data_IF_869875776073
#
_entry.id   IF_869875776073
#
_cell.length_a   1.000
_cell.length_b   1.000
_cell.length_c   1.000
_cell.angle_alpha   90.00
_cell.angle_beta   90.00
_cell.angle_gamma   90.00
#
_symmetry.space_group_name_H-M   'P 1'
#
loop_
_entity.id
_entity.type
_entity.pdbx_description
1 polymer ?
#
# COMPACT_ATOMS: atom_id res chain seq x y z
N UNK A 1 13.88 -2.33 13.26
CA UNK A 1 13.96 -1.73 11.93
C UNK A 1 12.99 -1.15 11.65
N UNK A 2 13.27 -0.34 11.03
CA UNK A 2 12.00 0.55 10.59
C UNK A 2 11.70 0.50 8.63
N UNK A 3 10.78 -0.06 7.80
CA UNK A 3 10.29 -0.06 6.80
C UNK A 3 9.26 0.45 5.61
N UNK A 4 10.26 1.16 4.89
CA UNK A 4 9.09 1.68 3.64
C UNK A 4 8.71 1.38 2.26
N UNK A 5 7.61 0.49 2.47
CA UNK A 5 7.04 -0.19 1.02
C UNK A 5 6.62 0.72 0.03
N UNK A 6 7.38 1.51 -0.71
CA UNK A 6 6.73 2.50 -1.76
C UNK A 6 6.84 1.49 -2.95
N UNK A 7 5.61 1.47 -3.40
CA UNK A 7 4.43 1.06 -4.78
C UNK A 7 3.50 2.00 -5.51
N UNK A 8 4.20 1.44 -6.67
CA UNK A 8 2.60 2.24 -7.66
C UNK A 8 1.69 1.62 -7.86
N UNK A 9 1.36 0.10 -7.55
CA UNK A 9 0.09 -1.11 -7.43
C UNK A 9 0.09 -1.27 -5.92
N UNK A 10 -1.01 -0.64 -5.62
CA UNK A 10 -1.44 -1.28 -4.32
C UNK A 10 -3.19 -0.96 -4.25
N UNK A 11 -3.78 -1.59 -3.33
CA UNK A 11 -5.37 -1.66 -3.39
C UNK A 11 -5.50 -0.20 -2.88
N UNK A 12 -6.72 -0.09 -3.76
CA UNK A 12 -8.31 -0.70 -4.08
C UNK A 12 -8.08 -1.53 -5.36
N UNK A 13 -7.26 -1.05 -6.59
CA UNK A 13 -7.13 -1.65 -7.88
C UNK A 13 -7.58 -3.10 -7.53
N UNK A 14 -7.81 -4.30 -8.04
CA UNK A 14 -7.61 -5.64 -7.78
C UNK A 14 -7.11 -6.05 -9.07
N UNK A 15 -5.27 -6.45 -8.68
CA UNK A 15 -4.72 -7.19 -9.72
C UNK A 15 -3.77 -8.15 -8.68
N UNK A 16 -3.01 -8.42 -9.84
CA UNK A 16 -1.58 -9.58 -9.06
C UNK A 16 -0.94 -8.86 -8.16
N UNK A 17 -0.39 -7.77 -9.02
CA UNK A 17 0.54 -6.60 -8.37
C UNK A 17 -0.07 -6.11 -6.97
N UNK A 18 -1.24 -5.86 -6.88
CA UNK A 18 -1.70 -5.04 -5.60
C UNK A 18 -2.21 -6.70 -5.02
N UNK A 19 -2.15 -7.47 -4.86
CA UNK A 19 -2.95 -8.41 -3.87
C UNK A 19 -0.69 -8.56 -3.69
N UNK A 20 -0.25 -8.84 -3.98
CA UNK A 20 1.08 -9.19 -3.70
C UNK A 20 1.89 -8.06 -2.56
N UNK A 21 1.66 -6.82 -3.24
CA UNK A 21 2.02 -5.54 -2.22
C UNK A 21 0.99 -5.32 -1.08
N UNK A 22 -0.08 -5.55 -1.45
CA UNK A 22 -0.67 -6.09 -0.15
C UNK A 22 -0.23 -7.09 1.39
N UNK A 23 -0.20 -8.30 0.50
CA UNK A 23 -0.20 -9.61 1.29
C UNK A 23 1.31 -9.39 1.65
N UNK A 24 2.61 -9.06 1.30
CA UNK A 24 3.76 -8.03 1.14
C UNK A 24 3.70 -7.70 2.23
N UNK A 25 3.19 -6.20 2.62
CA UNK A 25 3.48 -5.21 3.40
C UNK A 25 2.15 -5.70 4.84
N UNK A 26 1.65 -6.68 4.75
CA UNK A 26 0.83 -7.64 5.63
C UNK A 26 1.17 -8.14 6.85
N UNK A 27 2.68 -9.11 6.07
CA UNK A 27 3.29 -9.83 6.47
C UNK A 27 4.73 -9.71 7.28
N UNK A 28 5.09 -8.47 6.75
CA UNK A 28 6.37 -7.61 7.01
C UNK A 28 6.13 -6.82 8.64
N UNK A 29 4.32 -6.19 8.41
CA UNK A 29 3.79 -5.30 9.76
C UNK A 29 4.60 -6.20 10.84
N UNK A 30 4.27 -7.58 10.90
CA UNK A 30 4.58 -7.97 12.06
C UNK A 30 6.06 -8.86 12.38
N UNK A 31 6.87 -8.15 11.37
CA UNK A 31 8.32 -8.91 11.58
C UNK A 31 8.95 -7.32 11.75
N UNK A 32 8.58 -6.54 12.01
CA UNK A 32 9.24 -5.12 11.81
C UNK A 32 8.84 -3.89 12.73
N UNK A 33 9.48 -3.15 13.54
CA UNK A 33 9.42 -2.43 14.30
C UNK A 33 7.98 -1.20 13.82
N UNK A 34 8.65 -0.58 12.82
CA UNK A 34 7.37 0.08 11.42
C UNK A 34 7.37 0.07 10.84
N UNK A 35 6.11 0.30 9.96
CA UNK A 35 5.79 -0.25 8.68
C UNK A 35 5.13 0.97 7.71
N UNK A 36 5.81 1.95 7.33
CA UNK A 36 4.62 2.48 6.08
C UNK A 36 4.44 2.27 4.87
N UNK A 37 3.27 2.38 4.13
CA UNK A 37 3.00 2.05 2.69
C UNK A 37 3.07 3.86 2.03
N UNK A 38 3.97 3.86 1.14
CA UNK A 38 3.47 4.95 0.20
C UNK A 38 3.27 4.36 -1.45
N UNK A 39 1.82 5.07 -2.00
CA UNK A 39 1.45 4.55 -2.98
C UNK A 39 0.41 5.39 -3.60
N UNK A 40 0.33 5.49 -4.88
CA UNK A 40 -0.41 6.35 -5.67
C UNK A 40 -2.07 6.42 -4.88
N UNK A 41 -2.98 7.92 -5.00
CA UNK A 41 -4.24 7.65 -4.30
C UNK A 41 -4.93 7.02 -5.75
N UNK A 42 -6.08 6.46 -5.65
CA UNK A 42 -6.88 5.85 -6.12
C UNK A 42 -8.08 5.97 -5.66
N UNK A 43 -9.51 6.11 -6.70
CA UNK A 43 -11.30 6.02 -5.93
C UNK A 43 -11.42 4.37 -4.81
N UNK A 44 -11.50 5.00 -3.73
CA UNK A 44 -12.16 3.75 -3.04
C UNK A 44 -11.11 3.49 -1.97
N UNK A 45 -9.36 4.31 -2.53
CA UNK A 45 -8.40 4.19 -0.95
C UNK A 45 -8.46 3.94 0.37
N UNK A 46 -9.54 5.15 0.58
CA UNK A 46 -9.92 5.22 2.08
C UNK A 46 -10.68 3.92 2.68
N UNK A 47 -11.16 2.94 2.27
CA UNK A 47 -11.82 2.11 2.73
C UNK A 47 -10.81 0.47 2.65
N UNK A 48 -9.62 0.53 1.63
CA UNK A 48 -8.34 -0.63 1.75
C UNK A 48 -7.78 0.17 3.00
N UNK A 49 -7.58 1.36 2.90
CA UNK A 49 -6.42 2.16 4.15
C UNK A 49 -7.08 1.96 5.52
N UNK A 50 -8.75 1.83 5.81
CA UNK A 50 -9.19 1.94 7.39
C UNK A 50 -8.57 0.48 7.38
N UNK A 51 -8.68 -0.56 6.71
CA UNK A 51 -8.21 -1.71 7.22
C UNK A 51 -6.98 -2.28 7.59
N UNK A 52 -6.03 -1.32 6.90
CA UNK A 52 -4.60 -1.77 6.55
C UNK A 52 -4.24 -1.51 8.33
N UNK A 53 -3.09 -3.12 8.79
CA UNK A 53 -2.67 -2.76 10.08
C UNK A 53 -1.17 -1.45 10.06
N UNK A 54 -1.16 -0.99 9.05
CA UNK A 54 -0.04 0.35 8.58
C UNK A 54 -0.64 0.86 8.50
N UNK A 55 -0.02 2.24 8.79
CA UNK A 55 -0.21 3.47 7.87
C UNK A 55 -0.19 3.11 6.62
N UNK A 56 -1.16 3.48 5.36
CA UNK A 56 -1.05 3.76 4.26
C UNK A 56 -0.71 5.99 3.87
N UNK A 57 0.21 6.05 3.36
CA UNK A 57 0.23 7.38 2.83
C UNK A 57 -0.48 7.35 1.56
N UNK A 58 -1.10 8.43 1.01
CA UNK A 58 -1.34 8.31 -0.46
C UNK A 58 -1.00 10.02 -1.12
N UNK A 59 0.08 9.68 -2.30
CA UNK A 59 0.52 10.57 -3.17
C UNK A 59 -0.72 11.06 -3.94
N UNK A 60 -0.75 12.37 -4.35
CA UNK A 60 -1.22 12.62 -6.28
C UNK A 60 0.01 12.39 -7.08
N UNK A 61 -0.33 11.31 -7.46
CA UNK A 61 0.76 11.00 -8.83
C UNK A 61 -0.16 10.27 -9.90
N UNK A 62 -0.28 9.97 -11.10
CA UNK A 62 -0.89 8.89 -11.79
C UNK A 62 -0.36 7.61 -11.65
N UNK A 63 -1.33 6.71 -11.81
CA UNK A 63 -1.37 5.39 -11.14
C UNK A 63 -0.85 4.59 -12.10
N UNK A 64 -0.93 5.47 -13.67
CA UNK A 64 -0.57 5.08 -15.01
C UNK A 64 0.74 5.58 -15.25
N UNK A 65 1.25 4.91 -16.64
CA UNK A 65 2.28 5.82 -17.37
C UNK A 65 1.75 6.80 -18.11
N UNK A 66 0.53 6.99 -18.14
CA UNK A 66 -0.09 7.49 -19.25
C UNK A 66 -0.59 9.17 -18.95
#
# INVERSE_FOLDING_TARGET
MRLLVLTQDFPPAIGGIETYSWELARRWADAVEELVVVCPRQRGSAAVDRAAPFPVIRTRVPCDLL
#
